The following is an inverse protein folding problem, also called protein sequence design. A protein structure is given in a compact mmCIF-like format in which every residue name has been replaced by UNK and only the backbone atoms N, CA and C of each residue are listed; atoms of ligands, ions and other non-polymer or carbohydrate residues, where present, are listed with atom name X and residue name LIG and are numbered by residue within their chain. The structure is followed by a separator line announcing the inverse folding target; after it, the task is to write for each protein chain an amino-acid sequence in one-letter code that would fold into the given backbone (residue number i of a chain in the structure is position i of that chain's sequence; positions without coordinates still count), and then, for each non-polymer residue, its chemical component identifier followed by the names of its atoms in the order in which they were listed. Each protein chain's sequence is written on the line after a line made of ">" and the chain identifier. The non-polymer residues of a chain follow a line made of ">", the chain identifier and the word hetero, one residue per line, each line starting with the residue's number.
data_IF_853238107593
#
_entry.id   IF_853238107593
#
_cell.length_a   1.000
_cell.length_b   1.000
_cell.length_c   1.000
_cell.angle_alpha   90.00
_cell.angle_beta   90.00
_cell.angle_gamma   90.00
#
_symmetry.space_group_name_H-M   'P 1'
#
loop_
_entity.id
_entity.type
_entity.pdbx_description
1 polymer ?
#
# COMPACT_ATOMS: atom_id res chain seq x y z
N UNK A 1 -40.84 5.33 -25.23
CA UNK A 1 -39.41 5.00 -23.97
C UNK A 1 -39.64 3.69 -23.84
N UNK A 2 -38.25 3.45 -24.77
CA UNK A 2 -38.20 1.35 -24.68
C UNK A 2 -37.75 0.95 -22.70
N UNK A 3 -38.62 -0.12 -22.46
CA UNK A 3 -38.55 -0.16 -21.11
C UNK A 3 -36.97 -1.02 -21.02
N UNK A 4 -36.08 -0.64 -20.43
CA UNK A 4 -34.74 -1.45 -19.85
C UNK A 4 -34.88 -2.22 -19.63
N UNK A 5 -34.67 -3.56 -19.83
CA UNK A 5 -34.75 -5.12 -19.16
C UNK A 5 -34.09 -4.97 -17.74
N UNK A 6 -34.79 -5.28 -16.58
CA UNK A 6 -34.62 -5.42 -15.80
C UNK A 6 -32.71 -6.60 -15.57
N UNK A 7 -33.03 -7.36 -16.58
CA UNK A 7 -31.93 -8.03 -16.72
C UNK A 7 -30.25 -7.41 -16.90
N UNK A 8 -30.15 -6.47 -17.97
CA UNK A 8 -29.37 -5.59 -18.45
C UNK A 8 -29.28 -4.44 -16.93
N UNK A 9 -29.41 -4.23 -15.99
CA UNK A 9 -29.47 -3.33 -15.19
C UNK A 9 -29.19 -3.96 -13.93
N UNK A 10 -29.52 -5.63 -13.22
CA UNK A 10 -28.97 -6.70 -12.80
C UNK A 10 -27.72 -6.62 -12.95
N UNK A 11 -27.08 -7.26 -14.76
CA UNK A 11 -25.71 -7.36 -14.98
C UNK A 11 -24.76 -6.08 -14.77
N UNK A 12 -25.37 -4.98 -15.03
CA UNK A 12 -24.15 -3.58 -14.73
C UNK A 12 -24.26 -3.54 -13.19
N UNK A 13 -24.88 -3.73 -12.23
CA UNK A 13 -24.83 -3.62 -10.89
C UNK A 13 -23.35 -5.33 -10.40
N UNK A 14 -23.96 -6.00 -11.18
CA UNK A 14 -22.98 -7.69 -10.60
C UNK A 14 -21.72 -6.74 -11.11
N UNK A 15 -21.78 -6.08 -12.76
CA UNK A 15 -20.12 -6.15 -12.91
C UNK A 15 -19.60 -5.39 -12.13
N UNK A 16 -20.55 -4.19 -11.36
CA UNK A 16 -20.21 -3.18 -10.84
C UNK A 16 -19.26 -3.70 -9.29
N UNK A 17 -19.85 -4.76 -8.93
CA UNK A 17 -19.75 -5.14 -7.46
C UNK A 17 -18.41 -6.05 -7.74
N UNK A 18 -18.03 -6.89 -9.25
CA UNK A 18 -16.85 -7.25 -9.44
C UNK A 18 -15.68 -6.06 -9.50
N UNK A 19 -16.01 -5.15 -10.10
CA UNK A 19 -14.85 -3.76 -10.15
C UNK A 19 -14.97 -3.03 -9.05
N UNK A 20 -15.82 -3.06 -7.95
CA UNK A 20 -15.02 -2.68 -6.81
C UNK A 20 -14.39 -3.41 -5.73
N UNK A 21 -14.92 -5.08 -5.95
CA UNK A 21 -14.09 -6.47 -5.19
C UNK A 21 -12.77 -6.24 -5.78
N UNK A 22 -12.17 -6.52 -7.20
CA UNK A 22 -11.08 -6.10 -7.62
C UNK A 22 -9.87 -4.91 -7.57
N UNK A 23 -10.79 -3.90 -7.38
CA UNK A 23 -10.13 -2.57 -6.77
C UNK A 23 -9.67 -2.50 -5.86
N UNK A 24 -10.44 -3.22 -4.48
CA UNK A 24 -10.06 -3.18 -3.48
C UNK A 24 -9.21 -4.62 -2.80
N UNK A 25 -9.82 -5.80 -3.61
CA UNK A 25 -8.29 -6.37 -3.06
C UNK A 25 -6.49 -6.40 -3.61
N UNK A 26 -6.49 -5.52 -5.25
CA UNK A 26 -5.81 -5.04 -5.33
C UNK A 26 -5.07 -4.03 -4.59
N UNK A 27 -5.75 -2.73 -4.44
CA UNK A 27 -5.04 -1.98 -3.41
C UNK A 27 -4.57 -2.57 -1.97
N UNK A 28 -5.64 -3.08 -1.52
CA UNK A 28 -5.02 -4.36 -0.27
C UNK A 28 -3.46 -5.27 -0.52
N UNK A 29 -3.56 -5.74 -1.49
CA UNK A 29 -2.62 -6.21 -1.79
C UNK A 29 -1.14 -5.89 -2.26
N UNK A 30 -1.70 -4.49 -2.88
CA UNK A 30 -0.58 -3.46 -2.50
C UNK A 30 -0.23 -3.17 -1.44
N UNK A 31 -1.02 -2.27 -0.22
CA UNK A 31 0.11 -2.10 0.52
C UNK A 31 0.26 -3.34 2.00
N UNK A 32 -0.54 -4.56 1.42
CA UNK A 32 0.12 -5.25 2.36
C UNK A 32 1.43 -5.84 1.77
N UNK A 33 1.89 -5.56 0.13
CA UNK A 33 3.40 -6.30 0.29
C UNK A 33 4.22 -5.19 0.78
N UNK A 34 4.36 -4.41 1.11
CA UNK A 34 5.35 -3.21 1.85
C UNK A 34 5.46 -4.24 3.08
N UNK A 35 6.86 -4.41 3.06
CA UNK A 35 8.03 -5.05 4.33
C UNK A 35 7.67 -4.20 5.92
N UNK A 36 7.58 -5.15 6.36
CA UNK A 36 7.60 -4.55 8.52
C UNK A 36 9.60 -3.96 8.41
N UNK A 37 9.45 -3.08 9.25
CA UNK A 37 10.50 -2.49 9.39
C UNK A 37 10.85 -3.06 10.89
N UNK A 38 11.84 -3.63 10.81
CA UNK A 38 12.11 -4.73 12.16
C UNK A 38 13.16 -3.30 13.10
N UNK A 39 12.58 -3.16 13.98
CA UNK A 39 13.06 -2.24 15.22
C UNK A 39 14.16 -2.34 15.80
N UNK A 40 14.88 -1.43 15.96
CA UNK A 40 16.07 -1.07 16.04
C UNK A 40 16.53 0.59 16.20
N UNK A 41 18.19 0.36 17.26
CA UNK A 41 18.31 1.98 17.27
C UNK A 41 18.48 2.44 15.91
N UNK A 42 18.66 2.19 14.52
CA UNK A 42 18.56 2.51 13.37
C UNK A 42 17.21 2.91 12.85
N UNK A 43 15.99 2.14 13.74
CA UNK A 43 14.70 2.26 12.92
C UNK A 43 14.15 2.43 14.11
N UNK A 44 13.61 3.62 14.48
CA UNK A 44 12.86 4.29 15.49
C UNK A 44 11.27 4.77 15.19
N UNK A 45 10.48 3.99 15.89
CA UNK A 45 9.18 4.35 15.46
C UNK A 45 8.65 5.80 15.34
N UNK A 46 9.23 6.55 16.11
CA UNK A 46 8.78 8.04 16.14
C UNK A 46 9.81 9.15 15.09
N UNK A 47 10.37 8.50 14.64
CA UNK A 47 11.05 9.22 13.47
C UNK A 47 10.23 9.82 12.36
N UNK A 48 10.95 11.01 12.18
CA UNK A 48 9.95 11.72 10.82
C UNK A 48 10.57 11.09 9.55
N UNK A 49 9.36 11.58 8.61
CA UNK A 49 9.42 10.83 7.46
C UNK A 49 10.66 10.97 6.70
N UNK A 50 11.13 12.86 6.79
CA UNK A 50 12.08 13.27 5.94
C UNK A 50 13.45 12.64 6.62
N UNK A 51 13.40 12.03 7.60
CA UNK A 51 14.65 11.52 8.09
C UNK A 51 14.81 9.95 7.25
N UNK A 52 13.71 8.80 7.18
CA UNK A 52 13.30 7.63 6.46
C UNK A 52 14.44 8.08 5.25
N UNK A 53 13.91 9.13 4.46
CA UNK A 53 13.99 9.56 3.06
C UNK A 53 15.50 9.84 3.23
N UNK A 54 16.53 10.56 3.87
CA UNK A 54 17.23 11.05 3.66
C UNK A 54 18.80 9.92 3.90
N UNK A 55 17.91 8.16 4.59
CA UNK A 55 19.09 7.09 4.13
C UNK A 55 18.23 6.25 3.34
N UNK A 56 16.98 6.43 3.02
CA UNK A 56 16.64 5.21 1.84
C UNK A 56 16.04 5.69 0.30
N UNK A 57 16.24 7.05 -0.01
CA UNK A 57 16.59 7.54 -1.35
C UNK A 57 18.28 7.55 -1.80
N UNK A 58 19.06 7.84 -0.58
CA UNK A 58 20.55 8.02 -1.05
C UNK A 58 21.23 6.09 -1.44
N UNK A 59 21.31 5.71 -2.85
CA UNK A 59 21.51 4.35 -2.84
C UNK A 59 22.98 3.84 -1.82
N UNK A 60 23.15 3.35 -1.26
CA UNK A 60 24.10 2.47 -0.35
C UNK A 60 24.16 0.96 -0.35
N UNK A 61 24.87 0.30 -0.49
CA UNK A 61 25.31 -0.62 -0.46
C UNK A 61 24.61 -2.09 0.61
N UNK A 62 24.02 -1.25 1.77
CA UNK A 62 23.73 -1.98 2.94
C UNK A 62 21.74 -1.04 3.01
N UNK A 63 21.75 -0.15 2.50
CA UNK A 63 20.38 0.31 2.65
C UNK A 63 19.24 -0.28 1.67
N UNK A 64 18.46 -0.67 1.35
CA UNK A 64 17.32 -1.47 0.47
C UNK A 64 16.61 0.86 -0.16
N UNK A 65 16.58 0.35 -1.33
CA UNK A 65 15.96 1.63 -2.19
C UNK A 65 14.61 1.37 -1.75
N UNK A 66 13.38 2.76 -1.83
CA UNK A 66 12.11 2.69 -1.65
C UNK A 66 12.14 2.15 -2.91
N UNK A 67 10.84 1.58 -3.41
CA UNK A 67 10.60 1.35 -5.01
C UNK A 67 9.30 1.71 -5.07
N UNK A 68 8.99 2.90 -4.45
CA UNK A 68 8.15 3.81 -4.67
C UNK A 68 7.74 5.24 -4.32
N UNK A 69 7.47 6.00 -4.90
CA UNK A 69 7.33 7.54 -4.74
C UNK A 69 7.31 8.11 -3.62
N UNK A 70 7.63 9.27 -2.25
CA UNK A 70 7.05 9.30 -1.40
C UNK A 70 6.32 9.16 -1.37
N UNK A 71 5.20 9.01 -0.26
CA UNK A 71 3.73 8.90 0.32
C UNK A 71 3.23 9.68 1.72
N UNK A 72 4.48 10.68 1.69
CA UNK A 72 3.72 11.41 3.22
C UNK A 72 4.59 10.38 4.52
N UNK A 73 3.85 9.33 4.67
CA UNK A 73 4.11 8.54 5.70
C UNK A 73 4.80 7.15 5.48
N UNK A 74 5.93 6.54 5.99
CA UNK A 74 6.42 5.40 6.05
C UNK A 74 5.28 4.44 6.98
N UNK A 75 5.24 4.43 7.63
CA UNK A 75 4.99 3.73 8.88
C UNK A 75 3.25 3.47 8.70
N UNK A 76 2.49 3.78 7.28
CA UNK A 76 1.27 3.52 6.92
C UNK A 76 1.10 2.36 6.30
N UNK A 77 2.33 2.12 5.89
CA UNK A 77 2.06 0.58 4.83
C UNK A 77 3.48 -0.08 5.70
N UNK A 78 4.41 0.01 6.50
CA UNK A 78 5.25 -0.32 6.81
C UNK A 78 5.12 -0.27 8.44
N UNK A 79 5.20 -1.78 8.81
CA UNK A 79 4.51 -1.82 10.40
C UNK A 79 5.73 -2.17 11.15
N UNK A 80 6.09 -1.02 12.11
CA UNK A 80 7.49 -1.44 12.93
C UNK A 80 7.08 -2.93 13.89
N UNK A 81 7.66 -3.65 13.72
CA UNK A 81 8.14 -4.88 14.31
C UNK A 81 9.44 -5.47 14.77
N UNK A 82 9.10 -6.37 15.90
CA UNK A 82 10.36 -6.97 16.46
C UNK A 82 10.47 -8.37 15.58
N UNK A 83 9.85 -8.62 14.90
CA UNK A 83 9.77 -9.84 14.35
C UNK A 83 9.57 -9.65 12.84
N UNK A 84 10.42 -8.29 11.80
CA UNK A 84 10.01 -8.37 10.89
C UNK A 84 9.71 -9.89 9.85
N UNK A 85 8.79 -9.75 8.91
CA UNK A 85 8.71 -10.81 7.63
C UNK A 85 9.16 -10.35 6.42
#
# INVERSE_FOLDING_TARGET
>A
MAKKSNGTRNFYRFMSLIGVGVIGSLSYSFMSAAPDIKISEYHQVTTATEKCIQCHVTPSESVPIIPHRPMGSCTFCHTPSDKPF
#
